data_IF_276159351872
#
_entry.id   IF_276159351872
#
_cell.length_a   1.000
_cell.length_b   1.000
_cell.length_c   1.000
_cell.angle_alpha   90.00
_cell.angle_beta   90.00
_cell.angle_gamma   90.00
#
_symmetry.space_group_name_H-M   'P 1'
#
loop_
_entity.id
_entity.type
_entity.pdbx_description
1 polymer ?
#
# COMPACT_ATOMS: atom_id res chain seq x y z
N UNK A 1 29.18 19.30 -69.00
CA UNK A 1 29.30 19.54 -67.07
C UNK A 1 28.53 19.53 -66.62
N UNK A 2 27.76 18.43 -65.51
CA UNK A 2 26.44 18.48 -65.13
C UNK A 2 28.06 18.17 -63.48
N UNK A 3 27.45 18.60 -62.59
CA UNK A 3 27.56 18.99 -61.11
C UNK A 3 26.50 18.62 -60.37
N UNK A 4 26.75 17.09 -60.01
CA UNK A 4 25.61 16.59 -59.00
C UNK A 4 26.86 16.68 -57.42
N UNK A 5 25.65 17.72 -56.93
CA UNK A 5 25.68 18.14 -55.54
C UNK A 5 24.80 16.97 -54.67
N UNK A 6 26.23 16.19 -53.49
CA UNK A 6 25.38 15.10 -52.86
C UNK A 6 25.12 15.74 -51.68
N UNK A 7 23.81 15.77 -51.21
CA UNK A 7 23.94 16.31 -49.88
C UNK A 7 23.73 14.86 -48.98
N UNK A 8 24.63 15.25 -48.42
CA UNK A 8 24.58 14.69 -46.82
C UNK A 8 23.18 15.34 -46.05
N UNK A 9 22.58 13.66 -45.81
CA UNK A 9 21.41 13.90 -44.58
C UNK A 9 21.87 13.95 -43.42
N UNK A 10 21.85 14.33 -41.89
CA UNK A 10 22.75 13.87 -40.76
C UNK A 10 20.65 13.72 -40.05
N UNK A 11 21.04 12.40 -40.22
CA UNK A 11 20.08 12.17 -39.06
C UNK A 11 20.45 12.31 -37.54
N UNK A 12 19.47 13.23 -36.82
CA UNK A 12 19.66 13.53 -35.66
C UNK A 12 18.90 12.38 -34.73
N UNK A 13 19.43 11.64 -34.08
CA UNK A 13 18.79 10.25 -33.25
C UNK A 13 18.65 10.85 -32.28
N UNK A 14 17.35 11.39 -31.71
CA UNK A 14 16.95 12.31 -30.53
C UNK A 14 16.78 10.35 -29.60
N UNK A 15 17.93 10.06 -28.75
CA UNK A 15 18.04 9.33 -27.61
C UNK A 15 16.90 9.98 -26.81
N UNK A 16 15.43 9.04 -26.62
CA UNK A 16 14.82 9.43 -25.47
C UNK A 16 15.35 8.43 -24.40
N UNK A 17 16.04 8.64 -23.46
CA UNK A 17 16.36 8.52 -22.19
C UNK A 17 15.05 8.86 -21.40
N UNK A 18 13.81 7.42 -21.73
CA UNK A 18 12.65 7.01 -20.62
C UNK A 18 13.27 6.96 -19.16
N UNK A 19 13.26 7.90 -18.52
CA UNK A 19 13.54 8.34 -17.48
C UNK A 19 11.77 7.35 -16.94
N UNK A 20 12.02 6.22 -16.35
CA UNK A 20 11.00 5.68 -15.74
C UNK A 20 10.99 6.65 -14.19
N UNK A 21 9.52 7.79 -14.13
CA UNK A 21 9.57 8.44 -13.02
C UNK A 21 8.47 7.20 -12.28
N UNK A 22 9.87 6.55 -11.18
CA UNK A 22 9.66 5.88 -10.16
C UNK A 22 8.91 7.23 -8.63
N UNK A 23 7.38 6.59 -8.96
CA UNK A 23 6.86 7.50 -8.31
C UNK A 23 7.03 6.82 -6.43
N UNK A 24 8.13 6.52 -5.88
CA UNK A 24 8.92 5.88 -4.99
C UNK A 24 9.28 7.49 -3.84
N UNK A 25 8.77 7.65 -2.64
CA UNK A 25 9.78 8.43 -1.46
C UNK A 25 11.15 7.76 -1.74
N UNK A 26 11.95 8.62 -2.12
CA UNK A 26 13.21 8.70 -2.43
C UNK A 26 14.36 8.21 -1.02
N UNK A 27 14.92 7.14 -0.89
CA UNK A 27 15.68 6.86 0.24
C UNK A 27 16.72 7.56 0.67
N UNK A 28 16.15 8.31 1.96
CA UNK A 28 17.15 9.13 2.14
C UNK A 28 18.51 8.84 2.26
N UNK A 29 18.85 7.03 2.72
CA UNK A 29 19.68 6.51 2.70
C UNK A 29 21.00 6.64 1.62
N UNK A 30 20.36 6.98 0.57
CA UNK A 30 21.51 7.20 -0.68
C UNK A 30 21.44 8.37 -1.02
N UNK A 31 21.01 9.58 -0.56
CA UNK A 31 22.18 11.00 -0.18
C UNK A 31 23.21 10.98 0.92
N UNK A 32 23.90 11.81 0.66
CA UNK A 32 24.98 11.81 1.92
C UNK A 32 24.12 13.10 3.16
N UNK A 33 23.06 13.24 2.69
CA UNK A 33 21.97 14.27 3.73
C UNK A 33 21.98 13.28 5.11
N UNK A 34 22.51 13.56 6.58
CA UNK A 34 22.18 13.06 7.89
C UNK A 34 20.31 13.08 7.84
N UNK A 35 19.95 11.80 7.91
CA UNK A 35 18.51 12.00 7.75
C UNK A 35 18.55 11.84 9.58
N UNK A 36 17.64 12.93 10.22
CA UNK A 36 17.17 12.46 11.48
C UNK A 36 16.46 11.71 11.28
N UNK A 37 16.45 10.55 13.01
CA UNK A 37 15.51 9.37 13.05
C UNK A 37 14.22 9.72 12.54
N UNK A 38 13.14 9.68 11.88
CA UNK A 38 11.39 9.95 11.93
C UNK A 38 11.27 9.14 12.55
N UNK A 39 10.38 9.62 13.45
CA UNK A 39 9.43 9.45 14.65
C UNK A 39 8.09 9.78 14.37
N UNK A 40 7.41 8.22 13.48
CA UNK A 40 5.60 8.67 13.92
C UNK A 40 5.11 8.95 14.98
N UNK A 41 4.50 10.16 15.14
CA UNK A 41 3.64 10.72 16.51
C UNK A 41 2.78 9.90 16.45
N UNK A 42 2.30 9.39 17.34
CA UNK A 42 1.55 8.63 17.84
C UNK A 42 0.52 9.76 18.64
N UNK A 43 -1.07 9.98 18.65
CA UNK A 43 -1.76 10.75 19.83
C UNK A 43 -2.94 10.23 19.64
N UNK A 44 -3.70 10.92 21.05
CA UNK A 44 -5.32 10.85 20.80
C UNK A 44 -5.99 11.82 20.04
N UNK A 45 -7.25 10.97 19.24
CA UNK A 45 -8.14 11.92 18.79
C UNK A 45 -8.42 13.14 20.09
N UNK A 46 -9.21 14.43 19.22
CA UNK A 46 -10.20 15.17 20.16
C UNK A 46 -10.70 14.51 21.23
N UNK A 47 -10.65 14.47 22.56
CA UNK A 47 -11.35 14.45 23.82
C UNK A 47 -13.03 13.70 23.35
N UNK A 48 -13.67 13.89 22.16
CA UNK A 48 -14.72 13.25 22.01
C UNK A 48 -14.71 12.77 21.04
N UNK A 49 -14.90 11.33 21.50
CA UNK A 49 -14.51 9.67 20.76
C UNK A 49 -16.04 10.11 19.90
N UNK A 50 -15.80 9.27 18.69
CA UNK A 50 -16.99 9.43 17.80
C UNK A 50 -18.46 8.08 18.60
N UNK A 51 -19.48 8.44 17.80
CA UNK A 51 -20.46 7.96 18.15
C UNK A 51 -20.28 5.88 18.00
N UNK A 52 -19.45 5.56 17.05
CA UNK A 52 -19.34 4.51 16.58
C UNK A 52 -18.18 3.95 16.08
N UNK A 53 -18.12 3.24 15.43
CA UNK A 53 -16.36 2.85 15.14
C UNK A 53 -16.31 3.43 13.35
N UNK A 54 -17.64 3.51 13.07
CA UNK A 54 -17.00 4.64 11.73
C UNK A 54 -16.86 5.58 11.55
N UNK A 55 -16.99 6.09 12.72
CA UNK A 55 -17.10 8.12 13.37
C UNK A 55 -15.77 7.79 13.63
N UNK A 56 -14.89 6.78 14.52
CA UNK A 56 -13.87 6.41 15.29
C UNK A 56 -12.60 5.68 14.25
N UNK A 57 -13.08 4.87 12.93
CA UNK A 57 -11.85 4.43 12.32
C UNK A 57 -11.37 6.48 11.44
N UNK A 58 -12.61 6.61 11.08
CA UNK A 58 -12.03 7.73 10.14
C UNK A 58 -10.25 8.76 10.79
N UNK A 59 -9.38 8.70 9.85
CA UNK A 59 -8.27 9.62 10.14
C UNK A 59 -7.06 8.47 9.58
N UNK A 60 -5.83 8.64 10.22
CA UNK A 60 -4.63 8.00 9.16
C UNK A 60 -3.82 6.88 10.49
N UNK A 61 -3.61 5.94 10.36
CA UNK A 61 -3.44 4.87 11.49
C UNK A 61 -2.05 4.52 10.96
N UNK A 62 -1.03 4.15 11.86
CA UNK A 62 0.33 2.98 11.98
C UNK A 62 -0.25 1.59 12.06
N UNK A 63 -0.11 0.54 11.13
CA UNK A 63 -0.87 -0.76 11.53
C UNK A 63 0.43 -1.28 10.85
N UNK A 64 0.22 -2.56 12.04
CA UNK A 64 1.52 -3.82 12.05
C UNK A 64 0.49 -5.24 11.77
N UNK A 65 1.07 -5.17 10.29
CA UNK A 65 0.49 -7.04 10.65
C UNK A 65 0.83 -7.66 10.74
N UNK A 66 0.56 -9.18 10.95
CA UNK A 66 1.12 -10.50 11.30
C UNK A 66 0.75 -11.44 10.88
N UNK A 67 1.65 -12.25 10.18
CA UNK A 67 1.11 -13.60 8.81
C UNK A 67 0.84 -14.71 9.88
N UNK A 68 -0.20 -15.49 9.92
CA UNK A 68 -0.15 -16.86 10.40
C UNK A 68 0.62 -18.14 10.03
N UNK A 69 1.26 -19.24 10.71
CA UNK A 69 1.18 -19.17 12.59
C UNK A 69 2.00 -18.08 12.91
N UNK A 70 2.84 -17.24 12.37
CA UNK A 70 3.95 -16.44 12.89
C UNK A 70 3.48 -15.40 13.74
N UNK A 71 3.87 -15.26 14.85
CA UNK A 71 4.06 -14.43 15.99
C UNK A 71 4.59 -12.92 15.97
N UNK A 72 5.42 -12.86 14.91
CA UNK A 72 6.66 -11.96 14.42
C UNK A 72 5.72 -11.19 13.70
N UNK A 73 5.80 -9.62 13.80
CA UNK A 73 5.48 -8.40 12.42
C UNK A 73 5.61 -9.30 10.99
N UNK A 74 5.24 -8.90 9.55
CA UNK A 74 5.47 -9.26 8.81
C UNK A 74 5.08 -8.43 7.49
N UNK A 75 5.11 -7.15 7.82
CA UNK A 75 4.31 -5.86 7.14
C UNK A 75 4.31 -4.89 8.09
N UNK A 76 4.30 -3.47 7.96
CA UNK A 76 3.95 -2.41 8.52
C UNK A 76 3.55 -1.15 7.73
N UNK A 77 2.09 -0.55 7.99
CA UNK A 77 1.35 -0.17 6.62
C UNK A 77 1.06 1.44 7.10
N UNK A 78 0.95 2.61 6.75
CA UNK A 78 -0.11 3.55 6.25
C UNK A 78 -1.11 3.83 6.44
N UNK A 79 -2.34 3.87 6.76
CA UNK A 79 -3.56 3.98 6.51
C UNK A 79 -4.47 4.76 6.56
N UNK A 80 -5.10 5.41 5.26
CA UNK A 80 -5.80 6.48 5.61
C UNK A 80 -7.43 6.00 5.18
N UNK A 81 -7.98 6.27 6.47
CA UNK A 81 -9.62 5.74 6.18
C UNK A 81 -10.54 7.52 5.71
N UNK A 82 -11.39 7.32 5.55
CA UNK A 82 -12.21 8.62 4.72
C UNK A 82 -13.45 8.27 4.90
N UNK A 83 -14.19 9.17 5.27
CA UNK A 83 -15.37 9.30 5.88
C UNK A 83 -16.44 9.20 4.48
N UNK A 84 -16.42 8.95 3.48
CA UNK A 84 -16.80 8.72 2.35
C UNK A 84 -17.17 6.84 2.21
N UNK A 85 -15.99 6.33 2.81
CA UNK A 85 -16.16 4.44 2.62
C UNK A 85 -15.01 4.33 2.13
N UNK A 86 -14.03 4.93 1.83
CA UNK A 86 -13.14 5.11 0.73
C UNK A 86 -11.86 4.63 1.68
N UNK A 87 -10.75 3.69 1.59
CA UNK A 87 -9.30 3.91 2.28
C UNK A 87 -8.30 3.82 1.25
N UNK A 88 -6.88 4.14 1.87
CA UNK A 88 -5.77 4.13 0.96
C UNK A 88 -4.63 3.66 2.00
N UNK A 89 -4.10 2.51 1.65
CA UNK A 89 -2.85 1.93 2.17
C UNK A 89 -1.44 1.86 1.51
N UNK A 90 -0.42 2.45 2.29
CA UNK A 90 1.08 2.26 1.97
C UNK A 90 1.16 0.89 2.54
N UNK A 91 1.79 0.33 2.23
CA UNK A 91 2.23 -0.99 3.05
C UNK A 91 3.81 -1.11 2.86
N UNK A 92 4.70 -1.21 3.92
CA UNK A 92 5.72 -1.69 3.50
C UNK A 92 5.83 -3.47 3.55
N UNK A 93 5.41 -3.97 2.62
CA UNK A 93 5.95 -5.54 2.16
C UNK A 93 6.95 -5.96 1.76
N UNK A 94 8.04 -6.37 1.84
CA UNK A 94 9.11 -6.74 1.09
C UNK A 94 8.68 -7.46 -0.44
N UNK A 95 7.93 -8.34 -0.10
CA UNK A 95 7.31 -9.21 -1.23
C UNK A 95 6.18 -8.11 -2.41
N UNK A 96 5.99 -7.32 -2.10
CA UNK A 96 4.67 -6.07 -2.51
C UNK A 96 5.64 -5.01 -2.88
N UNK A 97 6.73 -4.80 -2.90
CA UNK A 97 7.75 -3.56 -3.15
C UNK A 97 7.29 -2.32 -2.98
N UNK A 98 6.86 -2.19 -1.59
CA UNK A 98 6.26 -0.53 -0.83
C UNK A 98 4.48 -0.21 -2.53
N UNK A 99 3.35 -1.24 -1.75
CA UNK A 99 2.90 -0.85 -2.64
C UNK A 99 1.17 0.32 -2.17
N UNK A 100 1.15 0.61 -2.62
CA UNK A 100 -0.21 1.78 -3.11
C UNK A 100 -1.13 1.00 -2.75
N UNK A 101 -2.42 0.54 -1.91
CA UNK A 101 -3.38 -0.19 -2.17
C UNK A 101 -4.99 0.36 -2.05
N UNK A 102 -5.91 0.40 -2.35
CA UNK A 102 -6.96 1.20 -2.41
C UNK A 102 -8.26 0.72 -2.53
N UNK A 103 -9.52 0.85 -1.50
CA UNK A 103 -10.34 0.35 -0.77
C UNK A 103 -11.54 0.68 -0.65
N UNK A 104 -12.33 0.01 0.15
CA UNK A 104 -13.52 0.58 0.35
C UNK A 104 -14.15 0.01 1.90
N UNK A 105 -14.68 0.15 3.03
CA UNK A 105 -14.92 -0.32 4.06
C UNK A 105 -16.52 0.33 4.62
N UNK A 106 -17.19 -0.23 5.21
CA UNK A 106 -18.54 -0.39 5.93
C UNK A 106 -18.40 -0.74 7.57
N UNK A 107 -19.20 0.14 7.77
CA UNK A 107 -19.62 0.02 9.33
C UNK A 107 -20.18 -1.60 9.29
N UNK A 108 -19.71 -3.01 10.07
CA UNK A 108 -20.58 -3.67 10.57
C UNK A 108 -21.62 -3.25 11.95
N UNK A 109 -21.10 -2.72 12.88
CA UNK A 109 -22.08 -2.75 13.99
C UNK A 109 -21.12 -1.51 15.18
N UNK A 110 -21.54 -1.40 16.41
CA UNK A 110 -21.12 -0.22 17.05
C UNK A 110 -19.63 -0.53 17.11
N UNK A 111 -19.06 -1.39 17.20
CA UNK A 111 -17.60 -1.25 17.52
C UNK A 111 -16.75 -2.18 15.98
N UNK A 112 -17.30 -2.74 15.20
CA UNK A 112 -16.64 -2.74 14.07
C UNK A 112 -17.01 -2.62 12.38
N UNK A 113 -16.05 -2.31 12.18
CA UNK A 113 -15.85 -1.82 10.49
C UNK A 113 -15.41 -3.41 9.67
N UNK A 114 -15.44 -3.36 7.85
CA UNK A 114 -14.92 -4.41 7.06
C UNK A 114 -14.64 -3.79 6.34
N UNK A 115 -13.47 -3.81 5.79
CA UNK A 115 -12.23 -3.54 4.54
C UNK A 115 -12.20 -4.58 3.56
N UNK A 116 -12.74 -3.74 2.43
CA UNK A 116 -12.05 -4.73 1.26
C UNK A 116 -10.81 -3.37 0.06
N UNK A 117 -10.07 -3.96 0.49
CA UNK A 117 -9.07 -3.50 -0.68
C UNK A 117 -8.00 -4.17 -1.92
N UNK A 118 -7.61 -3.79 -2.71
CA UNK A 118 -6.47 -4.32 -3.73
C UNK A 118 -5.29 -4.05 -4.37
N UNK A 119 -4.56 -4.29 -4.36
CA UNK A 119 -3.30 -3.60 -4.97
C UNK A 119 -2.55 -4.07 -6.12
N UNK A 120 -1.19 -4.41 -6.68
CA UNK A 120 -0.62 -4.57 -7.62
C UNK A 120 0.52 -5.24 -6.91
N UNK A 121 0.98 -6.74 -7.30
CA UNK A 121 1.62 -7.66 -7.28
C UNK A 121 2.96 -7.37 -8.16
N UNK A 122 4.22 -6.99 -7.56
CA UNK A 122 5.48 -7.20 -8.44
C UNK A 122 6.68 -7.80 -7.83
N UNK A 123 6.95 -8.42 -9.13
CA UNK A 123 8.50 -8.83 -9.02
C UNK A 123 9.61 -8.53 -9.76
N UNK A 124 10.29 -8.38 -8.88
CA UNK A 124 11.69 -7.29 -9.82
C UNK A 124 11.64 -6.44 -10.78
N UNK A 125 10.37 -5.30 -10.44
CA UNK A 125 9.82 -4.64 -11.03
C UNK A 125 8.73 -4.84 -11.98
N UNK A 126 8.47 -6.22 -12.76
CA UNK A 126 7.43 -6.90 -13.01
C UNK A 126 6.43 -6.92 -12.95
N UNK A 127 4.89 -6.55 -13.49
CA UNK A 127 4.05 -6.87 -12.69
C UNK A 127 3.57 -8.50 -12.83
N UNK A 128 3.33 -9.12 -12.06
CA UNK A 128 3.06 -10.11 -11.74
C UNK A 128 1.36 -10.94 -11.22
N UNK A 129 0.87 -9.90 -10.78
CA UNK A 129 -0.24 -10.39 -10.27
C UNK A 129 -1.16 -8.83 -9.79
N UNK A 130 -2.11 -10.00 -8.98
CA UNK A 130 -2.44 -8.57 -7.92
C UNK A 130 -3.36 -9.24 -6.76
N UNK A 131 -3.42 -8.73 -5.29
CA UNK A 131 -3.96 -8.81 -4.39
C UNK A 131 -5.55 -8.87 -4.05
N UNK A 132 -6.59 -9.25 -3.04
CA UNK A 132 -7.22 -8.58 -2.25
C UNK A 132 -7.31 -8.95 -1.10
N UNK A 133 -7.21 -8.06 -0.75
CA UNK A 133 -7.73 -7.97 1.22
C UNK A 133 -9.09 -8.29 1.77
N UNK A 134 -9.17 -9.38 2.68
CA UNK A 134 -10.41 -8.42 3.30
C UNK A 134 -10.39 -8.53 4.59
N UNK A 135 -10.49 -7.70 5.31
CA UNK A 135 -10.34 -7.34 6.95
C UNK A 135 -11.43 -7.13 7.84
N UNK A 136 -11.72 -7.24 9.00
CA UNK A 136 -12.50 -6.54 9.98
C UNK A 136 -12.26 -6.76 10.87
N UNK A 137 -12.24 -5.30 11.34
CA UNK A 137 -11.18 -4.58 12.82
C UNK A 137 -12.73 -4.11 14.03
N UNK A 138 -12.23 -4.37 14.71
CA UNK A 138 -12.66 -3.69 16.37
C UNK A 138 -12.13 -2.22 16.16
N UNK A 139 -12.78 -0.97 16.43
CA UNK A 139 -12.23 -0.30 16.90
C UNK A 139 -12.56 0.38 18.36
N UNK A 140 -11.21 0.40 18.88
CA UNK A 140 -11.29 1.25 20.25
C UNK A 140 -12.32 2.18 20.75
N UNK A 141 -13.26 2.07 21.83
CA UNK A 141 -14.30 3.02 21.87
C UNK A 141 -13.65 4.76 22.09
N UNK A 142 -12.46 4.53 22.29
CA UNK A 142 -11.72 6.32 22.61
C UNK A 142 -11.17 6.46 20.79
N UNK A 143 -11.13 5.54 19.89
CA UNK A 143 -10.58 5.66 18.81
C UNK A 143 -9.43 6.23 18.12
N UNK A 144 -8.65 5.52 19.11
CA UNK A 144 -6.98 5.46 19.65
C UNK A 144 -6.10 4.39 18.89
N UNK A 145 -6.83 3.20 18.95
CA UNK A 145 -6.67 1.50 18.21
C UNK A 145 -7.92 1.22 17.90
N UNK A 146 -7.53 0.22 16.83
CA UNK A 146 -7.67 -0.97 16.45
C UNK A 146 -7.22 -2.36 16.12
N UNK A 147 -7.58 -3.49 16.58
CA UNK A 147 -7.25 -4.73 16.00
C UNK A 147 -8.02 -5.33 15.05
N UNK A 148 -7.21 -6.17 14.17
CA UNK A 148 -8.08 -6.35 12.89
C UNK A 148 -7.58 -8.21 12.59
N UNK A 149 -8.72 -9.09 11.89
CA UNK A 149 -8.48 -10.09 11.27
C UNK A 149 -8.27 -10.12 9.50
N UNK A 150 -7.26 -10.64 9.10
CA UNK A 150 -7.51 -10.19 7.91
C UNK A 150 -7.12 -11.73 6.79
N UNK A 151 -7.94 -11.48 5.57
CA UNK A 151 -7.74 -12.23 4.69
C UNK A 151 -6.88 -11.76 3.65
N UNK A 152 -5.99 -12.61 3.05
CA UNK A 152 -5.14 -11.82 1.88
C UNK A 152 -5.07 -13.07 1.17
N UNK A 153 -5.48 -12.49 -0.66
CA UNK A 153 -5.86 -13.65 -1.85
C UNK A 153 -4.63 -12.98 -2.66
N UNK A 154 -3.52 -13.68 -3.07
CA UNK A 154 -2.73 -13.26 -4.28
C UNK A 154 -3.00 -14.16 -5.43
N UNK A 155 -3.28 -13.38 -6.13
CA UNK A 155 -3.38 -13.73 -7.43
C UNK A 155 -2.46 -13.65 -8.56
N UNK A 156 -1.75 -14.64 -8.85
CA UNK A 156 -0.32 -14.49 -10.10
C UNK A 156 -0.80 -14.99 -11.47
N UNK A 157 -0.58 -14.01 -12.15
CA UNK A 157 -0.47 -14.02 -13.74
C UNK A 157 -0.26 -15.36 -13.93
N UNK A 158 -0.33 -16.21 -15.24
CA UNK A 158 0.74 -17.37 -15.99
C UNK A 158 1.49 -16.63 -16.21
N UNK A 159 2.80 -17.33 -16.33
CA UNK A 159 3.96 -17.47 -16.53
C UNK A 159 4.10 -17.78 -18.50
N UNK A 160 3.47 -18.20 -18.67
CA UNK A 160 2.85 -18.31 -19.86
C UNK A 160 1.70 -19.14 -19.86
N UNK A 161 1.64 -19.26 -21.62
CA UNK A 161 -0.28 -19.31 -21.57
C UNK A 161 -0.33 -20.98 -21.65
N UNK A 162 0.01 -21.81 -20.92
CA UNK A 162 0.59 -23.16 -20.81
C UNK A 162 0.53 -23.45 -19.44
N UNK A 163 0.15 -22.37 -18.68
CA UNK A 163 0.08 -22.57 -17.05
C UNK A 163 -1.28 -21.46 -16.77
N UNK A 164 -1.90 -22.57 -15.35
CA UNK A 164 -2.74 -21.75 -14.31
C UNK A 164 -2.63 -20.35 -13.91
N UNK A 165 -3.42 -19.57 -13.46
CA UNK A 165 -2.87 -18.47 -12.51
C UNK A 165 -3.08 -19.66 -11.18
N UNK A 166 -1.74 -19.21 -10.40
CA UNK A 166 -1.79 -19.42 -9.03
C UNK A 166 -2.51 -18.60 -7.80
N UNK A 167 -2.78 -19.13 -6.85
CA UNK A 167 -3.57 -18.43 -6.16
C UNK A 167 -3.03 -18.70 -4.51
N UNK A 168 -2.55 -17.92 -4.27
CA UNK A 168 -2.38 -18.10 -2.81
C UNK A 168 -3.11 -17.51 -1.68
N UNK A 169 -3.76 -18.17 -0.46
CA UNK A 169 -4.15 -17.62 0.51
C UNK A 169 -3.36 -17.00 1.90
N UNK A 170 -3.57 -16.46 2.35
CA UNK A 170 -2.56 -15.85 3.55
C UNK A 170 -3.78 -15.33 5.10
N UNK A 171 -3.42 -15.56 5.98
CA UNK A 171 -4.26 -14.99 6.80
C UNK A 171 -3.47 -14.33 8.06
N UNK A 172 -4.20 -13.67 8.90
CA UNK A 172 -3.42 -12.71 9.64
C UNK A 172 -4.13 -11.78 10.86
N UNK A 173 -3.21 -11.06 10.69
CA UNK A 173 -4.02 -9.71 12.05
C UNK A 173 -2.98 -8.91 12.03
N UNK A 174 -4.22 -8.07 12.35
CA UNK A 174 -3.34 -6.14 12.43
C UNK A 174 -3.60 -5.75 13.73
N UNK A 175 -2.79 -4.91 14.16
CA UNK A 175 -2.74 -4.34 15.14
C UNK A 175 -2.50 -2.43 14.77
N UNK A 176 -3.06 -1.40 15.46
CA UNK A 176 -3.34 -0.01 14.44
C UNK A 176 -3.14 0.82 15.88
N UNK A 177 -2.24 2.10 15.52
CA UNK A 177 -2.24 3.05 16.40
C UNK A 177 -2.11 4.54 15.75
N UNK A 178 -3.88 4.85 16.13
CA UNK A 178 -4.00 6.67 15.12
C UNK A 178 -2.53 7.46 15.20
N UNK A 179 -2.05 8.12 13.81
CA UNK A 179 -1.22 8.80 13.74
C UNK A 179 -1.79 10.11 14.28
N UNK A 180 -1.24 11.04 15.41
CA UNK A 180 -2.12 12.42 15.60
C UNK A 180 -2.15 13.28 14.05
N UNK A 181 -2.58 13.99 14.21
CA UNK A 181 -2.35 15.47 12.94
C UNK A 181 -1.09 16.28 13.16
#
# INVERSE_FOLDING_TARGET
MNRFLVGTAVSATLALCGMAAHASCVDPRTSSAQVAPFVVKHGPRSPFGGRNAAENIVGTWDVVYTTNPSSSPSGEAFIQWHSDGTEWENINYPVLGGNICMGSWKLLDQSHVSRNHYGWLYNAGALVGFFNETETDEVAWDGNSYTGTNTTTLNFYPVSPATTNMVVVISGTSTATRIAP
#
